data_IF_391667414025
#
_entry.id   IF_391667414025
#
_cell.length_a   1.000
_cell.length_b   1.000
_cell.length_c   1.000
_cell.angle_alpha   90.00
_cell.angle_beta   90.00
_cell.angle_gamma   90.00
#
_symmetry.space_group_name_H-M   'P 1'
#
loop_
_entity.id
_entity.type
_entity.pdbx_description
1 polymer ?
#
# COMPACT_ATOMS: atom_id res chain seq x y z
N UNK A 1 3.75 15.21 50.38
CA UNK A 1 3.09 16.86 50.10
C UNK A 1 1.98 16.37 49.19
N UNK A 2 0.57 16.26 49.20
CA UNK A 2 0.14 16.33 50.48
C UNK A 2 -0.25 18.13 50.79
N UNK A 3 -1.44 18.60 50.49
CA UNK A 3 -2.21 19.75 50.76
C UNK A 3 -1.69 21.25 50.11
N UNK A 4 -2.16 21.92 49.81
CA UNK A 4 -3.80 22.62 50.61
C UNK A 4 -4.24 23.78 49.15
N UNK A 5 -5.56 23.93 48.86
CA UNK A 5 -6.16 25.30 48.91
C UNK A 5 -5.85 26.15 47.98
N UNK A 6 -6.96 26.71 47.43
CA UNK A 6 -7.59 27.90 47.17
C UNK A 6 -8.86 28.02 46.27
N UNK A 7 -9.93 28.13 46.73
CA UNK A 7 -11.10 28.57 47.31
C UNK A 7 -11.46 29.00 46.11
N UNK A 8 -12.95 28.92 45.46
CA UNK A 8 -13.79 29.63 44.65
C UNK A 8 -14.87 30.16 45.66
N UNK A 9 -15.08 31.68 45.64
CA UNK A 9 -16.19 31.97 46.50
C UNK A 9 -17.78 31.75 45.58
N UNK A 10 -18.43 31.27 46.56
CA UNK A 10 -19.89 30.74 46.47
C UNK A 10 -20.49 32.27 46.98
N UNK A 11 -21.33 33.03 45.65
CA UNK A 11 -22.05 34.32 45.91
C UNK A 11 -22.55 34.19 45.03
N UNK A 12 -24.35 34.05 45.11
CA UNK A 12 -24.87 33.84 44.21
C UNK A 12 -26.17 35.23 44.70
N UNK A 13 -26.32 36.34 44.16
CA UNK A 13 -27.11 37.34 44.45
C UNK A 13 -28.62 36.42 44.23
N UNK A 14 -29.32 36.73 45.56
CA UNK A 14 -30.88 36.31 45.42
C UNK A 14 -32.11 36.73 45.41
N UNK A 15 -31.70 38.31 44.08
CA UNK A 15 -32.87 39.09 44.00
C UNK A 15 -32.97 39.24 42.35
N UNK A 16 -33.79 38.75 41.84
CA UNK A 16 -34.30 38.51 40.09
C UNK A 16 -35.02 39.60 39.60
N UNK A 17 -35.14 41.02 40.14
CA UNK A 17 -36.69 41.14 39.67
C UNK A 17 -36.09 42.53 39.24
N UNK A 18 -35.58 43.34 39.11
CA UNK A 18 -34.99 45.19 39.08
C UNK A 18 -34.14 45.81 38.28
N UNK A 19 -33.32 44.50 36.92
CA UNK A 19 -32.06 45.39 36.47
C UNK A 19 -32.39 45.04 34.75
N UNK A 20 -33.15 46.25 34.10
CA UNK A 20 -32.87 46.20 32.64
C UNK A 20 -33.98 46.33 32.37
N UNK A 21 -35.22 46.87 32.02
CA UNK A 21 -36.61 46.88 31.28
C UNK A 21 -35.80 47.98 30.19
N UNK A 22 -35.16 47.23 29.01
CA UNK A 22 -35.14 48.25 27.92
C UNK A 22 -36.33 47.92 26.88
N UNK A 23 -36.23 49.19 26.46
CA UNK A 23 -37.52 49.19 25.39
C UNK A 23 -37.06 48.40 24.08
N UNK A 24 -37.74 47.12 23.60
CA UNK A 24 -37.55 47.14 22.44
C UNK A 24 -38.31 47.41 21.27
N UNK A 25 -37.59 48.33 20.54
CA UNK A 25 -38.13 49.18 19.46
C UNK A 25 -37.51 48.11 18.54
N UNK A 26 -37.64 47.16 17.52
CA UNK A 26 -37.65 46.08 16.82
C UNK A 26 -38.36 46.71 15.79
N UNK A 27 -37.84 47.46 15.02
CA UNK A 27 -38.27 47.93 13.82
C UNK A 27 -38.00 46.57 12.90
N UNK A 28 -39.22 45.63 12.45
CA UNK A 28 -39.02 44.46 11.94
C UNK A 28 -38.45 44.72 10.20
N UNK A 29 -37.26 44.54 10.05
CA UNK A 29 -37.11 44.66 8.82
C UNK A 29 -37.58 43.05 7.96
N UNK A 30 -38.54 43.43 6.97
CA UNK A 30 -38.91 42.48 6.21
C UNK A 30 -38.21 42.12 5.24
N UNK A 31 -37.36 41.52 6.00
CA UNK A 31 -36.22 40.32 4.58
C UNK A 31 -37.56 39.47 3.64
N UNK A 32 -37.55 40.25 2.73
CA UNK A 32 -38.39 39.47 1.88
C UNK A 32 -37.72 37.97 1.36
N UNK A 33 -38.31 36.87 2.08
CA UNK A 33 -37.83 35.24 1.71
C UNK A 33 -38.12 35.51 0.34
N UNK A 34 -36.62 35.54 -0.41
CA UNK A 34 -36.53 35.11 -1.90
C UNK A 34 -36.99 33.43 -1.79
N UNK A 35 -38.01 33.61 -2.92
CA UNK A 35 -38.59 31.74 -2.38
C UNK A 35 -37.68 31.12 -2.42
N UNK A 36 -37.55 30.14 -2.18
CA UNK A 36 -36.16 28.78 -1.96
C UNK A 36 -36.75 28.07 -3.31
N UNK A 37 -36.01 28.32 -4.55
CA UNK A 37 -36.69 27.10 -5.72
C UNK A 37 -36.49 25.85 -4.86
N UNK A 38 -37.24 24.92 -5.10
CA UNK A 38 -37.30 23.33 -4.45
C UNK A 38 -36.38 23.27 -5.64
N UNK A 39 -35.43 21.76 -5.47
CA UNK A 39 -34.94 20.86 -6.95
C UNK A 39 -36.34 20.28 -8.07
N UNK A 40 -35.96 20.11 -9.16
CA UNK A 40 -36.86 19.43 -9.85
C UNK A 40 -36.16 18.28 -10.03
N UNK A 41 -37.61 16.99 -10.19
CA UNK A 41 -37.42 15.65 -10.19
C UNK A 41 -36.47 15.57 -12.00
N UNK A 42 -36.79 16.63 -12.58
CA UNK A 42 -35.60 16.48 -13.75
C UNK A 42 -34.11 16.47 -13.84
N UNK A 43 -34.14 17.65 -12.79
CA UNK A 43 -32.43 17.89 -12.53
C UNK A 43 -32.00 16.55 -11.89
N UNK A 44 -32.54 16.02 -10.61
CA UNK A 44 -31.95 14.55 -10.45
C UNK A 44 -31.68 13.33 -11.35
N UNK A 45 -33.03 13.15 -12.03
CA UNK A 45 -33.17 12.54 -13.47
C UNK A 45 -31.78 12.57 -14.02
N UNK A 46 -31.61 13.48 -14.86
CA UNK A 46 -30.34 14.31 -15.60
C UNK A 46 -28.76 13.52 -14.73
N UNK A 47 -28.68 13.93 -13.50
CA UNK A 47 -27.63 13.95 -12.63
C UNK A 47 -27.45 12.37 -12.45
N UNK A 48 -28.37 11.52 -12.17
CA UNK A 48 -28.36 10.20 -12.12
C UNK A 48 -27.56 9.73 -13.70
N UNK A 49 -28.42 9.97 -14.48
CA UNK A 49 -28.05 9.46 -16.08
C UNK A 49 -26.61 9.45 -16.11
N UNK A 50 -26.43 10.98 -15.87
CA UNK A 50 -24.79 10.85 -16.40
C UNK A 50 -23.84 10.66 -15.44
N UNK A 51 -23.98 10.29 -14.12
CA UNK A 51 -23.48 9.66 -13.38
C UNK A 51 -23.37 7.49 -13.76
N UNK A 52 -24.58 7.46 -14.19
CA UNK A 52 -24.90 5.89 -14.86
C UNK A 52 -23.63 5.44 -16.01
N UNK A 53 -23.81 6.65 -16.92
CA UNK A 53 -23.26 6.83 -17.90
C UNK A 53 -21.59 6.81 -17.88
N UNK A 54 -21.07 7.46 -16.85
CA UNK A 54 -19.89 7.78 -16.46
C UNK A 54 -19.06 6.61 -15.94
N UNK A 55 -19.81 6.37 -14.84
CA UNK A 55 -19.55 4.62 -13.92
C UNK A 55 -19.28 3.71 -14.74
N UNK A 56 -19.67 3.42 -15.98
CA UNK A 56 -18.95 2.23 -16.46
C UNK A 56 -17.96 2.21 -16.85
N UNK A 57 -17.55 3.42 -17.30
CA UNK A 57 -15.93 3.50 -18.11
C UNK A 57 -15.21 3.73 -17.15
N UNK A 58 -15.24 4.15 -15.95
CA UNK A 58 -14.44 4.92 -14.94
C UNK A 58 -13.95 3.09 -14.01
N UNK A 59 -14.46 2.31 -13.87
CA UNK A 59 -14.57 1.17 -13.07
C UNK A 59 -13.27 0.27 -13.88
N UNK A 60 -13.51 0.11 -15.29
CA UNK A 60 -12.30 -0.95 -16.00
C UNK A 60 -10.92 -0.42 -16.12
N UNK A 61 -10.92 0.68 -16.13
CA UNK A 61 -9.14 1.11 -16.82
C UNK A 61 -8.64 0.93 -15.42
N UNK A 62 -8.80 0.82 -14.22
CA UNK A 62 -8.14 0.79 -12.74
C UNK A 62 -7.68 -0.28 -12.75
N UNK A 63 -7.96 -1.38 -13.09
CA UNK A 63 -7.50 -2.71 -12.54
C UNK A 63 -6.34 -3.07 -13.64
N UNK A 64 -6.72 -2.98 -14.93
CA UNK A 64 -5.26 -3.64 -15.53
C UNK A 64 -4.52 -2.57 -15.62
N UNK A 65 -4.38 -1.33 -15.20
CA UNK A 65 -2.73 -0.78 -15.17
C UNK A 65 -2.26 -0.98 -13.46
N UNK A 66 -3.09 -1.49 -12.28
CA UNK A 66 -2.60 -1.25 -11.47
C UNK A 66 -1.82 -3.39 -11.24
N UNK A 67 -2.43 -4.12 -12.33
CA UNK A 67 -1.54 -5.68 -12.25
C UNK A 67 -0.64 -5.41 -13.28
N UNK A 68 -0.65 -4.42 -14.11
CA UNK A 68 0.39 -4.19 -15.29
C UNK A 68 1.86 -3.93 -13.75
N UNK A 69 1.48 -2.94 -13.26
CA UNK A 69 2.30 -2.29 -12.81
C UNK A 69 2.88 -3.42 -11.53
N UNK A 70 2.27 -4.38 -11.44
CA UNK A 70 2.71 -5.43 -10.28
C UNK A 70 3.43 -6.26 -11.05
N UNK A 71 3.74 -6.54 -12.45
CA UNK A 71 4.51 -7.27 -13.12
C UNK A 71 5.53 -6.45 -13.51
N UNK A 72 5.59 -5.33 -13.57
CA UNK A 72 6.75 -4.70 -13.55
C UNK A 72 7.81 -4.74 -12.31
N UNK A 73 7.02 -4.26 -11.19
CA UNK A 73 7.34 -4.38 -9.35
C UNK A 73 8.05 -5.67 -9.99
N UNK A 74 7.69 -6.86 -9.92
CA UNK A 74 8.14 -8.20 -10.09
C UNK A 74 9.67 -8.11 -11.10
N UNK A 75 9.06 -8.00 -12.16
CA UNK A 75 10.54 -7.86 -12.98
C UNK A 75 11.73 -7.15 -12.37
N UNK A 76 11.54 -5.96 -11.79
CA UNK A 76 12.48 -5.09 -11.24
C UNK A 76 13.24 -5.42 -9.93
N UNK A 77 12.20 -6.41 -9.19
CA UNK A 77 12.63 -7.08 -8.34
C UNK A 77 13.34 -8.43 -8.34
N UNK A 78 13.02 -9.21 -9.48
CA UNK A 78 13.75 -10.16 -9.99
C UNK A 78 15.44 -9.67 -10.76
N UNK A 79 15.47 -8.51 -10.95
CA UNK A 79 16.90 -8.06 -11.15
C UNK A 79 17.73 -7.52 -10.35
N UNK A 80 17.06 -7.08 -9.21
CA UNK A 80 17.64 -7.28 -7.76
C UNK A 80 18.09 -8.15 -7.29
N UNK A 81 16.99 -8.85 -7.29
CA UNK A 81 18.32 -10.26 -7.05
C UNK A 81 18.73 -11.09 -7.66
N UNK A 82 18.76 -11.07 -8.95
CA UNK A 82 19.78 -11.29 -9.74
C UNK A 82 21.15 -10.27 -9.65
N UNK A 83 20.97 -9.49 -9.48
CA UNK A 83 22.30 -8.72 -8.84
C UNK A 83 22.96 -9.00 -7.56
N UNK A 84 22.41 -9.28 -6.56
CA UNK A 84 22.40 -10.00 -5.40
C UNK A 84 23.69 -11.25 -5.47
N UNK A 85 22.38 -11.99 -6.19
CA UNK A 85 23.09 -13.12 -6.51
C UNK A 85 24.85 -13.45 -7.41
N UNK A 86 24.87 -12.52 -8.29
CA UNK A 86 26.21 -11.99 -9.05
C UNK A 86 26.99 -11.73 -8.33
N UNK A 87 26.71 -10.81 -7.35
CA UNK A 87 27.60 -10.44 -6.12
C UNK A 87 28.19 -11.31 -5.14
N UNK A 88 27.31 -12.27 -4.66
CA UNK A 88 27.03 -13.48 -4.04
C UNK A 88 28.34 -14.31 -4.87
N UNK A 89 28.08 -14.31 -5.93
CA UNK A 89 29.27 -15.77 -6.87
C UNK A 89 30.19 -14.83 -6.98
N UNK A 90 30.91 -13.58 -6.92
CA UNK A 90 31.86 -12.59 -7.19
C UNK A 90 32.89 -13.65 -6.02
N UNK A 91 32.16 -12.84 -4.91
CA UNK A 91 32.52 -13.58 -3.80
C UNK A 91 32.89 -15.26 -3.64
N UNK A 92 32.25 -15.57 -3.48
CA UNK A 92 32.01 -17.30 -3.11
C UNK A 92 32.56 -18.54 -4.48
N UNK A 93 32.62 -17.71 -5.73
CA UNK A 93 32.72 -18.71 -7.18
C UNK A 93 32.03 -18.79 -7.62
N UNK A 94 30.55 -18.99 -7.10
CA UNK A 94 29.25 -19.92 -7.01
C UNK A 94 27.71 -19.21 -6.45
N UNK A 95 26.95 -19.59 -7.26
CA UNK A 95 25.51 -19.40 -6.49
C UNK A 95 25.43 -19.93 -5.34
N UNK A 96 24.20 -19.64 -4.46
CA UNK A 96 23.72 -20.76 -3.40
C UNK A 96 23.22 -21.73 -4.19
N UNK A 97 22.97 -23.16 -3.37
CA UNK A 97 22.33 -23.83 -3.75
C UNK A 97 20.72 -24.34 -3.26
N UNK A 98 20.38 -25.16 -4.04
CA UNK A 98 18.89 -25.07 -4.01
C UNK A 98 18.04 -25.12 -2.13
N UNK A 99 19.08 -25.56 -1.65
CA UNK A 99 18.53 -26.06 0.00
C UNK A 99 18.99 -24.91 0.80
N UNK A 100 20.03 -23.61 0.48
CA UNK A 100 19.94 -23.06 0.89
C UNK A 100 19.19 -21.47 0.48
N UNK A 101 18.52 -21.17 -1.05
CA UNK A 101 17.96 -20.93 -1.44
C UNK A 101 18.33 -19.21 -1.59
N UNK A 102 17.45 -18.40 -1.88
CA UNK A 102 17.59 -16.79 -1.56
C UNK A 102 17.81 -16.65 -0.09
N UNK A 103 17.73 -16.71 0.81
CA UNK A 103 17.88 -16.63 2.49
C UNK A 103 19.39 -17.10 2.33
N UNK A 104 20.71 -17.32 1.76
CA UNK A 104 21.49 -17.16 1.74
C UNK A 104 22.21 -15.82 1.34
N UNK A 105 21.48 -14.88 0.68
CA UNK A 105 21.51 -13.43 0.32
C UNK A 105 21.36 -12.61 1.12
N UNK A 106 21.03 -12.90 2.24
CA UNK A 106 20.33 -12.33 3.47
C UNK A 106 21.25 -12.57 4.70
N UNK A 107 21.97 -14.05 4.84
CA UNK A 107 22.42 -14.35 6.39
C UNK A 107 23.74 -15.24 5.97
N UNK A 108 24.67 -15.80 6.60
CA UNK A 108 25.72 -16.46 5.98
C UNK A 108 24.52 -17.95 6.13
N UNK A 109 25.00 -18.89 4.75
CA UNK A 109 24.24 -20.38 4.81
C UNK A 109 25.09 -21.00 5.80
N UNK A 110 24.24 -21.88 7.03
CA UNK A 110 25.06 -22.89 7.64
C UNK A 110 24.55 -24.22 7.18
N UNK A 111 23.61 -24.64 6.02
CA UNK A 111 23.34 -25.96 5.56
C UNK A 111 24.14 -25.64 3.94
N UNK A 112 24.21 -26.88 3.48
CA UNK A 112 24.78 -27.46 2.27
C UNK A 112 26.46 -26.96 1.67
N UNK A 113 26.81 -26.31 1.33
CA UNK A 113 28.14 -25.65 0.88
C UNK A 113 28.25 -24.90 1.37
N UNK A 114 28.78 -24.69 2.69
CA UNK A 114 29.28 -23.41 3.44
C UNK A 114 30.29 -22.81 2.79
N UNK A 115 29.75 -21.04 2.30
CA UNK A 115 30.55 -19.99 1.81
C UNK A 115 32.01 -19.89 2.98
N UNK A 116 33.38 -19.94 2.36
CA UNK A 116 34.77 -19.59 3.01
C UNK A 116 34.54 -18.05 3.13
N UNK A 117 34.02 -17.54 1.85
CA UNK A 117 34.50 -16.24 1.62
C UNK A 117 33.00 -15.44 1.60
N UNK A 118 31.89 -15.54 2.42
CA UNK A 118 30.47 -14.87 2.38
C UNK A 118 31.13 -13.51 3.50
N UNK A 119 30.67 -12.28 2.25
CA UNK A 119 30.69 -11.40 2.46
C UNK A 119 29.39 -10.03 2.12
N UNK A 120 28.16 -10.68 2.93
CA UNK A 120 27.11 -10.43 2.86
C UNK A 120 26.55 -9.44 4.25
N UNK A 121 25.15 -8.62 4.37
CA UNK A 121 24.78 -9.46 3.62
C UNK A 121 24.20 -8.56 1.83
N UNK A 122 23.93 -9.51 1.12
CA UNK A 122 23.66 -8.93 -0.40
C UNK A 122 22.44 -8.35 -0.77
N UNK A 123 21.85 -8.28 0.20
CA UNK A 123 20.49 -7.78 -0.12
C UNK A 123 20.12 -6.61 0.90
N UNK A 124 19.79 -5.42 0.35
CA UNK A 124 19.22 -4.59 1.59
C UNK A 124 17.74 -4.86 2.08
N UNK A 125 17.82 -5.36 3.36
CA UNK A 125 16.55 -5.47 4.19
C UNK A 125 16.62 -6.54 5.38
N UNK A 126 15.54 -7.21 5.86
CA UNK A 126 15.73 -8.16 6.63
C UNK A 126 15.10 -9.17 6.17
N UNK A 127 13.95 -9.25 5.22
CA UNK A 127 13.54 -10.03 4.71
C UNK A 127 13.94 -10.23 2.92
N UNK A 128 13.40 -11.29 2.47
CA UNK A 128 13.22 -11.14 1.39
C UNK A 128 12.21 -10.36 0.47
N UNK A 129 12.32 -9.85 -1.04
CA UNK A 129 11.19 -9.68 -1.72
C UNK A 129 10.29 -10.40 -1.96
N UNK A 130 9.10 -9.96 -2.39
CA UNK A 130 8.11 -10.68 -2.59
C UNK A 130 7.64 -10.05 -3.93
N UNK A 131 6.69 -10.85 -4.69
CA UNK A 131 6.45 -10.66 -6.10
C UNK A 131 4.91 -9.23 -5.83
N UNK A 132 5.30 -8.61 -6.98
CA UNK A 132 3.92 -7.50 -6.86
C UNK A 132 2.54 -8.29 -6.24
N UNK A 133 2.24 -9.61 -6.40
CA UNK A 133 1.12 -10.40 -5.81
C UNK A 133 1.28 -11.27 -4.10
N UNK A 134 2.39 -10.53 -3.66
CA UNK A 134 2.94 -11.01 -2.25
C UNK A 134 3.25 -12.74 -2.35
N UNK A 135 4.01 -13.10 -3.14
CA UNK A 135 3.98 -14.80 -3.47
C UNK A 135 5.69 -14.44 -2.86
N UNK A 136 6.41 -16.10 -2.97
CA UNK A 136 7.53 -16.05 -2.45
C UNK A 136 8.13 -16.39 -3.79
N UNK A 137 9.07 -16.15 -4.38
CA UNK A 137 9.83 -16.18 -5.80
C UNK A 137 10.82 -17.57 -4.88
N UNK A 138 10.46 -18.00 -6.89
CA UNK A 138 10.93 -19.76 -6.60
C UNK A 138 12.09 -19.40 -7.69
N UNK A 139 13.44 -20.08 -6.52
CA UNK A 139 14.63 -20.06 -6.98
C UNK A 139 15.16 -21.54 -7.02
N UNK A 140 15.99 -21.91 -8.27
CA UNK A 140 16.30 -22.80 -8.40
C UNK A 140 18.20 -23.19 -9.58
N UNK A 141 18.57 -23.68 -8.74
CA UNK A 141 20.13 -23.71 -9.61
C UNK A 141 20.48 -24.71 -10.01
N UNK A 142 21.57 -25.30 -10.82
CA UNK A 142 22.35 -26.40 -11.84
C UNK A 142 23.24 -26.05 -11.32
N UNK A 143 24.13 -26.93 -10.64
CA UNK A 143 25.44 -27.23 -10.34
C UNK A 143 25.69 -26.25 -9.24
N UNK A 144 25.37 -25.01 -9.10
CA UNK A 144 25.63 -23.96 -8.72
C UNK A 144 26.42 -22.67 -9.60
N UNK A 145 26.02 -22.84 -11.24
CA UNK A 145 26.80 -22.37 -11.78
C UNK A 145 25.40 -20.92 -12.73
N UNK A 146 24.61 -21.93 -13.09
CA UNK A 146 23.21 -21.64 -13.50
C UNK A 146 22.56 -21.75 -12.69
N UNK A 147 21.43 -20.24 -12.58
CA UNK A 147 19.85 -20.26 -11.41
C UNK A 147 19.30 -20.06 -12.33
N UNK A 148 18.37 -19.78 -12.05
CA UNK A 148 16.84 -19.67 -12.13
C UNK A 148 16.23 -18.73 -11.05
N UNK A 149 14.90 -17.67 -11.61
CA UNK A 149 14.57 -17.21 -10.60
C UNK A 149 12.89 -17.03 -11.24
N UNK A 150 11.91 -17.23 -10.70
CA UNK A 150 10.26 -17.37 -11.32
C UNK A 150 9.75 -16.84 -10.72
N UNK A 151 8.40 -16.08 -10.91
CA UNK A 151 7.14 -15.76 -10.17
C UNK A 151 6.13 -16.65 -10.86
N UNK A 152 5.32 -17.18 -10.11
CA UNK A 152 3.46 -17.57 -10.40
C UNK A 152 3.10 -16.67 -10.70
N UNK A 153 3.27 -15.62 -11.27
CA UNK A 153 2.22 -14.87 -11.86
C UNK A 153 0.82 -14.57 -10.71
N UNK A 154 -0.17 -13.92 -11.05
CA UNK A 154 -1.30 -13.86 -9.93
C UNK A 154 -1.56 -14.66 -9.20
N UNK A 155 -2.01 -15.96 -10.32
CA UNK A 155 -2.31 -17.23 -10.11
C UNK A 155 -2.05 -17.83 -8.89
N UNK A 156 -0.48 -17.69 -8.36
CA UNK A 156 0.13 -18.65 -7.54
C UNK A 156 0.53 -19.92 -8.36
N UNK A 157 0.28 -20.63 -9.47
CA UNK A 157 0.58 -21.65 -9.98
C UNK A 157 1.54 -21.52 -11.29
N UNK A 158 2.22 -22.28 -11.70
CA UNK A 158 3.11 -23.04 -12.71
C UNK A 158 1.92 -22.65 -14.25
N UNK A 159 2.40 -22.04 -15.34
CA UNK A 159 2.01 -21.41 -16.52
C UNK A 159 1.30 -20.39 -16.33
N UNK A 160 -0.33 -20.32 -16.90
CA UNK A 160 -0.86 -19.08 -16.53
C UNK A 160 -1.00 -18.63 -18.22
N UNK A 161 -1.79 -17.51 -18.66
CA UNK A 161 -1.64 -16.71 -19.55
C UNK A 161 -2.01 -14.96 -19.27
N UNK A 162 -1.67 -13.73 -19.48
CA UNK A 162 -1.89 -12.77 -19.66
C UNK A 162 -1.27 -12.47 -18.30
N UNK A 163 -1.75 -11.70 -16.99
CA UNK A 163 -1.44 -11.32 -15.85
C UNK A 163 -1.80 -12.51 -14.82
N UNK A 164 -1.34 -13.77 -15.42
CA UNK A 164 -1.68 -15.16 -14.46
C UNK A 164 -0.15 -15.62 -15.36
N UNK A 165 0.78 -15.25 -16.14
CA UNK A 165 2.01 -15.77 -16.62
C UNK A 165 2.87 -15.84 -15.77
N UNK A 166 3.95 -16.91 -15.76
CA UNK A 166 4.94 -16.98 -14.73
C UNK A 166 5.70 -15.57 -15.66
N UNK A 167 6.06 -15.38 -14.59
CA UNK A 167 7.75 -14.44 -14.94
C UNK A 167 9.13 -14.85 -14.71
N UNK A 168 9.97 -15.59 -15.69
CA UNK A 168 11.20 -16.19 -15.20
C UNK A 168 12.38 -14.91 -15.44
N UNK A 169 13.16 -14.99 -14.88
CA UNK A 169 14.42 -14.54 -15.25
C UNK A 169 15.44 -14.84 -16.57
N UNK A 170 14.99 -15.94 -16.79
CA UNK A 170 14.96 -16.53 -18.34
C UNK A 170 14.86 -15.52 -19.46
N UNK A 171 13.54 -14.72 -19.03
CA UNK A 171 12.76 -14.13 -20.40
C UNK A 171 12.90 -12.54 -19.81
N UNK A 172 13.83 -11.71 -19.56
CA UNK A 172 13.83 -10.60 -18.88
C UNK A 172 15.51 -9.92 -19.61
#
# INVERSE_FOLDING_TARGET
MIEECIHIPKRFPKNLSTILKFPMNQKRSSHSRQPKRGFSFIEVLVVIIILGLLSGIVGVYLFDSAEQAKADATKTQIKGLETALDLYRLHNSRYPSSEQGLKALLSKPEVGVIPDSWNGPYLRGKNLPKDGWDNDFRYTTQNGKEYEISSMGADGVEGGTDLDEDISSSDL
#
